data_IF_881159309552
#
_entry.id   IF_881159309552
#
_cell.length_a   1.000
_cell.length_b   1.000
_cell.length_c   1.000
_cell.angle_alpha   90.00
_cell.angle_beta   90.00
_cell.angle_gamma   90.00
#
_symmetry.space_group_name_H-M   'P 1'
#
loop_
_entity.id
_entity.type
_entity.pdbx_description
1 polymer ?
#
# COMPACT_ATOMS: atom_id res chain seq x y z
N UNK A 1 6.91 -22.66 3.89
CA UNK A 1 6.83 -22.33 2.52
C UNK A 1 5.36 -22.52 2.55
N UNK A 2 4.44 -21.07 2.07
CA UNK A 2 2.88 -21.24 2.02
C UNK A 2 2.54 -20.84 0.51
N UNK A 3 1.45 -21.81 0.28
CA UNK A 3 0.99 -21.66 -0.58
C UNK A 3 -0.59 -21.16 -0.93
N UNK A 4 -0.76 -19.92 -1.69
CA UNK A 4 -1.95 -19.49 -1.91
C UNK A 4 -2.96 -19.70 -2.98
N UNK A 5 -4.04 -19.61 -2.77
CA UNK A 5 -4.97 -19.77 -3.81
C UNK A 5 -5.54 -18.78 -4.38
N UNK A 6 -5.64 -18.09 -5.41
CA UNK A 6 -6.33 -16.85 -5.88
C UNK A 6 -7.77 -17.50 -6.71
N UNK A 7 -8.95 -17.06 -6.96
CA UNK A 7 -10.10 -17.41 -7.62
C UNK A 7 -9.65 -16.73 -9.25
N UNK A 8 -9.35 -15.25 -9.09
CA UNK A 8 -8.48 -14.56 -10.30
C UNK A 8 -7.51 -14.04 -9.60
N UNK A 9 -6.75 -13.61 -10.37
CA UNK A 9 -5.54 -12.36 -10.29
C UNK A 9 -5.12 -11.61 -11.28
N UNK A 10 -4.76 -10.94 -11.25
CA UNK A 10 -4.14 -9.91 -12.55
C UNK A 10 -2.52 -10.04 -12.45
N UNK A 11 -2.04 -11.09 -13.67
CA UNK A 11 -0.95 -11.29 -13.77
C UNK A 11 0.22 -10.29 -14.98
N UNK A 12 0.88 -10.42 -14.94
CA UNK A 12 1.99 -9.79 -16.29
C UNK A 12 1.37 -9.72 -17.19
N UNK A 13 0.88 -10.70 -17.49
CA UNK A 13 -0.12 -11.29 -19.28
C UNK A 13 -1.67 -10.28 -19.25
N UNK A 14 -2.24 -10.21 -17.70
CA UNK A 14 -3.21 -9.69 -17.87
C UNK A 14 -4.13 -10.49 -16.96
N UNK A 15 -5.61 -10.86 -16.86
CA UNK A 15 -6.63 -11.18 -15.70
C UNK A 15 -6.40 -12.87 -15.92
N UNK A 16 -6.12 -13.94 -14.84
CA UNK A 16 -5.73 -14.99 -14.96
C UNK A 16 -6.65 -15.62 -13.62
N UNK A 17 -7.09 -16.95 -13.74
CA UNK A 17 -8.21 -17.50 -13.17
C UNK A 17 -7.69 -18.92 -12.55
N UNK A 18 -7.91 -19.24 -10.94
CA UNK A 18 -7.74 -20.41 -10.19
C UNK A 18 -5.93 -20.79 -10.27
N UNK A 19 -5.40 -19.16 -9.71
CA UNK A 19 -4.16 -19.14 -9.37
C UNK A 19 -3.26 -19.73 -8.47
N UNK A 20 -2.46 -20.61 -8.03
CA UNK A 20 -1.80 -21.10 -7.21
C UNK A 20 -0.63 -20.38 -7.26
N UNK A 21 -0.25 -19.62 -6.28
CA UNK A 21 0.84 -18.84 -5.63
C UNK A 21 1.70 -19.38 -4.31
N UNK A 22 2.78 -19.91 -4.83
CA UNK A 22 3.66 -20.46 -3.82
C UNK A 22 5.14 -19.54 -3.29
N UNK A 23 5.00 -19.68 -1.95
CA UNK A 23 5.94 -18.38 -1.35
C UNK A 23 6.73 -18.96 -0.66
N UNK A 24 8.22 -18.68 -0.49
CA UNK A 24 9.42 -19.27 0.10
C UNK A 24 9.66 -18.80 1.55
N UNK A 25 10.24 -19.30 2.42
CA UNK A 25 10.50 -18.95 3.78
C UNK A 25 11.00 -17.58 3.93
N UNK A 26 11.70 -16.50 3.25
CA UNK A 26 12.04 -15.20 2.67
C UNK A 26 10.76 -14.32 2.25
N UNK A 27 9.58 -14.94 1.45
CA UNK A 27 8.68 -14.02 1.85
C UNK A 27 8.84 -13.93 -0.58
N UNK A 28 9.51 -14.64 -1.19
CA UNK A 28 9.91 -14.45 -2.28
C UNK A 28 8.31 -15.17 -2.81
N UNK A 29 7.97 -14.95 -3.94
CA UNK A 29 7.23 -15.95 -4.80
C UNK A 29 7.93 -16.93 -5.91
N UNK A 30 8.29 -18.26 -5.53
CA UNK A 30 8.87 -19.03 -5.96
C UNK A 30 8.39 -19.39 -7.51
N UNK A 31 6.59 -19.27 -7.49
CA UNK A 31 6.22 -19.74 -8.49
C UNK A 31 4.72 -19.37 -8.59
N UNK A 32 3.57 -19.34 -9.83
CA UNK A 32 2.67 -18.39 -9.85
C UNK A 32 2.12 -19.24 -11.09
N UNK A 33 0.79 -20.57 -10.91
CA UNK A 33 0.02 -21.42 -11.96
C UNK A 33 -1.00 -21.22 -11.77
N UNK A 34 -1.55 -20.46 -13.14
CA UNK A 34 -2.72 -20.54 -13.38
C UNK A 34 -3.09 -21.47 -13.41
N UNK A 35 -4.67 -21.82 -13.83
CA UNK A 35 -5.92 -23.42 -14.21
C UNK A 35 -5.55 -24.32 -12.99
N UNK A 36 -5.29 -24.16 -11.98
CA UNK A 36 -4.66 -24.49 -11.10
C UNK A 36 -5.99 -25.40 -10.25
N UNK A 37 -5.93 -26.10 -9.13
CA UNK A 37 -6.68 -26.26 -8.26
C UNK A 37 -6.37 -25.91 -6.81
N UNK A 38 -6.67 -25.47 -5.94
CA UNK A 38 -6.69 -25.15 -4.38
C UNK A 38 -5.59 -26.20 -3.38
N UNK A 39 -6.19 -27.33 -4.22
CA UNK A 39 -5.44 -28.47 -2.61
C UNK A 39 -5.82 -27.66 -1.66
N UNK A 40 -4.18 -28.14 -0.86
CA UNK A 40 -3.42 -27.70 0.48
C UNK A 40 -3.71 -26.12 0.44
N UNK A 41 -3.67 -25.42 -0.60
CA UNK A 41 -3.25 -24.16 -0.20
C UNK A 41 -4.56 -23.16 0.40
N UNK A 42 -3.99 -22.15 0.99
CA UNK A 42 -4.49 -20.62 1.27
C UNK A 42 -5.33 -20.36 0.42
N UNK A 43 -6.84 -20.52 0.64
CA UNK A 43 -7.74 -19.67 -0.41
C UNK A 43 -7.64 -17.75 0.11
N UNK A 44 -7.22 -17.09 -1.22
CA UNK A 44 -7.73 -16.03 -0.98
C UNK A 44 -9.28 -15.75 -1.01
N UNK A 45 -9.57 -14.61 -0.17
CA UNK A 45 -11.12 -13.96 -0.33
C UNK A 45 -10.82 -12.74 -1.34
N UNK A 46 -11.26 -12.85 -2.54
CA UNK A 46 -11.36 -11.77 -3.32
C UNK A 46 -10.14 -11.52 -4.42
N UNK A 47 -10.32 -11.06 -5.72
CA UNK A 47 -9.50 -11.11 -6.50
C UNK A 47 -8.14 -9.88 -5.80
N UNK A 48 -7.34 -11.10 -6.40
CA UNK A 48 -5.29 -10.47 -6.13
C UNK A 48 -5.33 -9.81 -7.14
N UNK A 49 -4.45 -8.91 -6.89
CA UNK A 49 -3.64 -7.94 -7.99
C UNK A 49 -2.23 -7.16 -7.11
N UNK A 50 -1.16 -7.07 -8.13
CA UNK A 50 -0.02 -6.62 -7.70
C UNK A 50 -0.13 -5.22 -6.71
N UNK A 51 0.74 -5.48 -5.70
CA UNK A 51 0.66 -4.54 -4.70
C UNK A 51 0.98 -2.89 -5.34
N UNK A 52 0.76 -1.76 -5.64
CA UNK A 52 1.25 -0.57 -5.71
C UNK A 52 2.21 -0.49 -4.71
N UNK A 53 3.10 0.47 -4.95
CA UNK A 53 4.29 0.97 -5.00
C UNK A 53 3.96 2.17 -4.45
N UNK A 54 4.31 2.86 -2.84
CA UNK A 54 4.22 4.36 -2.64
C UNK A 54 5.49 5.04 -2.67
N UNK A 55 5.94 5.90 -3.61
CA UNK A 55 7.02 6.44 -4.18
C UNK A 55 7.56 7.13 -3.64
N UNK A 56 6.81 7.74 -2.78
CA UNK A 56 6.80 9.10 -1.94
C UNK A 56 6.11 9.84 -0.85
N UNK A 57 6.95 9.95 0.20
CA UNK A 57 6.28 9.71 1.51
C UNK A 57 7.03 11.20 2.53
N UNK A 58 6.48 11.49 3.32
CA UNK A 58 6.58 12.57 3.96
C UNK A 58 5.63 11.98 5.53
N UNK A 59 6.13 10.71 6.27
CA UNK A 59 5.56 10.11 6.86
C UNK A 59 4.98 11.00 7.84
N UNK A 60 5.57 11.98 8.50
CA UNK A 60 4.91 12.89 10.00
C UNK A 60 4.28 14.02 9.37
N UNK A 61 3.65 14.45 8.28
CA UNK A 61 3.06 15.02 7.79
C UNK A 61 1.35 14.25 7.85
N UNK A 62 1.02 13.08 8.19
CA UNK A 62 0.20 12.70 8.41
C UNK A 62 -0.52 12.91 9.83
N UNK A 63 0.23 13.32 10.31
CA UNK A 63 -0.23 13.92 12.06
C UNK A 63 -1.17 15.31 11.71
N UNK A 64 -1.19 16.30 10.52
CA UNK A 64 -1.63 17.60 10.34
C UNK A 64 -2.72 16.91 9.02
N UNK A 65 -2.83 16.08 8.51
CA UNK A 65 -3.80 15.89 7.85
C UNK A 65 -5.06 16.22 7.73
N UNK A 66 -5.38 16.91 7.02
CA UNK A 66 -6.95 18.25 7.13
C UNK A 66 -6.83 19.18 8.15
N UNK A 67 -6.23 18.76 9.06
CA UNK A 67 -5.63 20.04 9.92
C UNK A 67 -5.52 21.68 9.21
N UNK A 68 -4.94 21.59 7.81
CA UNK A 68 -4.75 23.34 7.22
C UNK A 68 -5.64 23.66 6.63
N UNK A 69 -7.14 23.04 6.76
CA UNK A 69 -7.82 23.17 6.07
C UNK A 69 -8.78 24.75 6.71
N UNK A 70 -8.38 25.22 7.05
CA UNK A 70 -8.49 26.84 7.57
C UNK A 70 -8.24 27.91 6.84
N UNK A 71 -9.38 28.55 6.34
CA UNK A 71 -8.66 29.86 6.07
C UNK A 71 -8.54 31.16 6.76
N UNK A 72 -6.93 30.81 6.70
CA UNK A 72 -6.00 32.61 7.81
C UNK A 72 -6.25 33.37 7.08
N UNK A 73 -5.81 33.54 5.90
CA UNK A 73 -6.14 34.62 5.16
C UNK A 73 -6.79 34.13 3.47
N UNK A 74 -6.85 35.00 2.36
CA UNK A 74 -7.52 35.08 1.63
C UNK A 74 -6.86 34.69 0.85
N UNK A 75 -5.48 34.99 0.26
CA UNK A 75 -4.28 34.08 -0.28
C UNK A 75 -3.77 33.53 0.25
N UNK A 76 -4.55 32.53 0.84
CA UNK A 76 -3.72 30.70 1.19
C UNK A 76 -3.24 30.17 0.55
N UNK A 77 -2.01 29.69 0.63
CA UNK A 77 -1.42 29.12 -0.27
C UNK A 77 -0.36 28.39 -0.03
N UNK A 78 0.49 27.30 -1.10
CA UNK A 78 1.57 26.53 -0.73
C UNK A 78 2.44 26.61 0.79
N UNK A 79 2.58 27.88 0.60
CA UNK A 79 3.75 28.90 1.16
C UNK A 79 3.06 28.79 2.86
N UNK A 80 1.80 29.24 2.91
CA UNK A 80 1.23 29.89 4.07
C UNK A 80 0.87 27.96 4.95
N UNK A 81 0.40 27.17 4.22
CA UNK A 81 0.23 25.20 4.25
C UNK A 81 2.09 25.33 4.67
N UNK A 82 2.97 25.46 4.32
CA UNK A 82 4.22 25.31 4.58
C UNK A 82 4.76 25.71 6.01
N UNK A 83 4.13 26.98 6.22
CA UNK A 83 4.89 27.67 7.35
C UNK A 83 4.00 27.07 8.48
N UNK A 84 2.78 26.64 8.65
CA UNK A 84 2.01 25.51 9.39
C UNK A 84 3.26 24.54 9.68
N UNK A 85 3.33 23.67 8.48
CA UNK A 85 3.62 22.45 8.10
C UNK A 85 5.11 22.23 9.29
N UNK A 86 5.63 23.91 9.31
CA UNK A 86 7.21 23.55 10.13
C UNK A 86 7.03 24.35 11.46
N UNK A 87 6.03 24.37 12.14
CA UNK A 87 5.28 24.49 13.37
C UNK A 87 5.27 23.40 13.94
N UNK A 88 4.88 22.26 13.28
CA UNK A 88 4.39 20.97 13.30
C UNK A 88 5.70 20.13 13.73
N UNK A 89 6.82 20.33 12.32
CA UNK A 89 7.91 19.49 12.48
C UNK A 89 8.68 20.19 13.70
N UNK A 90 8.77 21.17 14.11
CA UNK A 90 9.85 21.81 15.08
C UNK A 90 9.21 21.00 16.36
N UNK A 91 8.37 20.28 16.61
CA UNK A 91 7.66 19.90 17.90
C UNK A 91 7.68 18.47 18.03
N UNK A 92 7.94 17.94 17.21
CA UNK A 92 7.78 16.06 17.04
C UNK A 92 9.71 15.62 17.47
N UNK A 93 8.89 14.60 18.11
CA UNK A 93 9.97 14.19 19.05
C UNK A 93 10.01 12.41 18.19
N UNK A 94 11.24 11.98 18.15
CA UNK A 94 11.16 11.06 17.78
C UNK A 94 10.55 9.97 18.21
N UNK A 95 9.77 9.65 19.11
CA UNK A 95 9.16 8.72 19.85
C UNK A 95 7.86 9.35 19.26
N UNK A 96 6.90 10.11 18.80
CA UNK A 96 6.20 11.09 18.09
C UNK A 96 5.97 10.57 16.63
#
# INVERSE_FOLDING_TARGET
>A
MATFFASRALLAEGWQQQVRITVNQAGFIDSITPDSHADQAIRLNGEVIPAIANLHSHAFQRAMAGLAEVAGDPQDSFWTWRDLMYRMVQRLTPQQ
#
